data_IF_110761950431
#
_entry.id   IF_110761950431
#
_cell.length_a   1.000
_cell.length_b   1.000
_cell.length_c   1.000
_cell.angle_alpha   90.00
_cell.angle_beta   90.00
_cell.angle_gamma   90.00
#
_symmetry.space_group_name_H-M   'P 1'
#
loop_
_entity.id
_entity.type
_entity.pdbx_description
1 polymer ?
#
# COMPACT_ATOMS: atom_id res chain seq x y z
N UNK A 1 -0.02 21.71 -13.19
CA UNK A 1 0.16 20.94 -14.09
C UNK A 1 1.10 20.44 -14.54
N UNK A 2 2.11 20.54 -15.04
CA UNK A 2 3.41 18.88 -15.08
C UNK A 2 3.74 18.45 -14.15
N UNK A 3 3.66 19.19 -12.73
CA UNK A 3 3.83 17.83 -11.70
C UNK A 3 2.56 17.33 -11.86
N UNK A 4 1.27 17.50 -11.80
CA UNK A 4 0.07 16.53 -12.25
C UNK A 4 0.30 15.61 -12.68
N UNK A 5 0.80 16.17 -13.59
CA UNK A 5 0.58 15.16 -15.16
C UNK A 5 1.69 14.22 -15.00
N UNK A 6 2.58 14.25 -14.17
CA UNK A 6 3.61 12.79 -13.98
C UNK A 6 3.45 12.14 -12.80
N UNK A 7 2.46 13.14 -11.63
CA UNK A 7 1.92 12.42 -10.98
C UNK A 7 0.50 10.87 -11.47
N UNK A 8 0.19 11.59 -12.14
CA UNK A 8 -0.95 11.42 -13.33
C UNK A 8 -0.69 10.06 -13.84
N UNK A 9 0.60 9.68 -14.00
CA UNK A 9 1.30 8.80 -14.94
C UNK A 9 1.77 8.21 -13.80
N UNK A 10 2.19 8.49 -13.05
CA UNK A 10 3.11 7.47 -11.65
C UNK A 10 1.75 6.80 -11.81
N UNK A 11 0.78 7.33 -11.07
CA UNK A 11 -0.68 6.56 -10.45
C UNK A 11 -0.84 5.48 -11.50
N UNK A 12 -1.08 6.22 -12.71
CA UNK A 12 -1.64 5.41 -13.54
C UNK A 12 -0.56 3.89 -13.91
N UNK A 13 0.57 3.79 -13.83
CA UNK A 13 1.56 2.94 -14.01
C UNK A 13 1.90 2.23 -12.40
N UNK A 14 1.17 2.27 -11.31
CA UNK A 14 0.88 1.78 -10.45
C UNK A 14 0.04 0.93 -10.21
N UNK A 15 -1.07 1.85 -10.70
CA UNK A 15 -2.78 1.21 -10.85
C UNK A 15 -2.39 -0.07 -11.73
N UNK A 16 -2.41 -0.10 -13.18
CA UNK A 16 -2.11 -1.21 -13.90
C UNK A 16 -0.97 -2.21 -13.08
N UNK A 17 0.19 -1.60 -12.70
CA UNK A 17 0.99 -2.67 -11.89
C UNK A 17 0.35 -3.71 -10.79
N UNK A 18 -0.70 -3.08 -10.41
CA UNK A 18 -1.76 -3.74 -9.25
C UNK A 18 -2.56 -4.40 -9.88
N UNK A 19 -3.45 -3.83 -10.95
CA UNK A 19 -4.17 -5.12 -11.95
C UNK A 19 -3.56 -6.17 -12.15
N UNK A 20 -2.20 -6.06 -12.78
CA UNK A 20 -1.52 -7.04 -13.51
C UNK A 20 -1.23 -8.14 -12.59
N UNK A 21 -1.01 -7.78 -11.41
CA UNK A 21 -0.55 -8.38 -10.02
C UNK A 21 -1.58 -9.34 -9.57
N UNK A 22 -2.68 -8.60 -9.55
CA UNK A 22 -4.30 -9.54 -9.12
C UNK A 22 -4.97 -10.73 -10.54
N UNK A 23 -4.11 -10.01 -12.08
CA UNK A 23 -4.49 -10.98 -12.39
C UNK A 23 -3.99 -12.22 -13.00
N UNK A 24 -2.00 -11.91 -12.85
CA UNK A 24 -1.65 -13.42 -12.84
C UNK A 24 -1.65 -13.83 -11.75
N UNK A 25 -1.60 -13.46 -10.78
CA UNK A 25 -1.33 -14.40 -9.68
C UNK A 25 -2.69 -14.85 -9.01
N UNK A 26 -4.02 -14.79 -9.88
CA UNK A 26 -5.50 -14.56 -9.74
C UNK A 26 -5.67 -15.37 -8.05
N UNK A 27 -5.07 -13.72 -7.45
CA UNK A 27 -5.76 -13.67 -5.99
C UNK A 27 -4.52 -14.45 -4.96
N UNK A 28 -3.79 -15.19 -5.44
CA UNK A 28 -2.63 -15.85 -4.20
C UNK A 28 -1.24 -14.93 -3.68
N UNK A 29 -2.05 -15.10 -2.44
CA UNK A 29 -1.18 -14.70 -1.53
C UNK A 29 0.29 -14.67 -2.21
N UNK A 30 1.31 -15.53 -2.55
CA UNK A 30 2.48 -16.29 -2.41
C UNK A 30 2.84 -15.66 -4.00
N UNK A 31 1.85 -15.67 -4.89
CA UNK A 31 2.40 -14.82 -6.02
C UNK A 31 2.52 -12.96 -5.87
N UNK A 32 1.40 -12.49 -5.59
CA UNK A 32 1.23 -11.07 -5.43
C UNK A 32 2.70 -10.85 -4.28
N UNK A 33 2.97 -11.43 -3.71
CA UNK A 33 4.16 -11.35 -2.51
C UNK A 33 5.68 -12.11 -2.59
N UNK A 34 5.42 -12.53 -4.10
CA UNK A 34 6.65 -13.29 -4.08
C UNK A 34 8.24 -12.60 -3.69
N UNK A 35 8.52 -11.45 -3.91
CA UNK A 35 9.75 -11.16 -3.68
C UNK A 35 9.75 -10.88 -1.92
N UNK A 36 9.13 -11.06 -1.04
CA UNK A 36 8.81 -10.98 0.25
C UNK A 36 8.71 -13.09 0.33
N UNK A 37 8.19 -13.26 0.13
CA UNK A 37 8.57 -15.08 0.35
C UNK A 37 9.89 -15.71 -0.39
N UNK A 38 10.37 -15.13 -1.20
CA UNK A 38 11.92 -15.69 -1.62
C UNK A 38 12.91 -14.81 -0.47
N UNK A 39 12.75 -13.45 0.02
CA UNK A 39 13.62 -12.84 0.88
C UNK A 39 13.65 -13.81 2.39
N UNK A 40 11.85 -14.51 2.83
CA UNK A 40 11.85 -15.19 3.62
C UNK A 40 13.08 -16.18 3.45
N UNK A 41 12.84 -17.14 2.66
CA UNK A 41 13.63 -18.53 2.00
C UNK A 41 15.20 -18.25 1.88
N UNK A 42 15.80 -16.44 2.29
CA UNK A 42 17.35 -16.63 2.19
C UNK A 42 17.61 -16.05 3.28
N UNK A 43 16.81 -15.43 4.50
CA UNK A 43 17.09 -14.75 5.52
C UNK A 43 16.97 -15.58 6.51
N UNK A 44 17.84 -15.52 7.71
CA UNK A 44 17.74 -16.24 8.99
C UNK A 44 17.69 -16.07 10.00
N UNK A 45 16.75 -14.46 9.94
CA UNK A 45 16.63 -14.17 11.12
C UNK A 45 15.11 -14.30 11.60
N UNK A 46 15.06 -14.94 12.64
CA UNK A 46 13.16 -15.31 13.47
C UNK A 46 12.46 -13.99 13.36
N UNK A 47 13.29 -12.97 14.02
CA UNK A 47 12.67 -11.84 14.35
C UNK A 47 12.14 -11.28 13.16
N UNK A 48 12.69 -11.04 12.03
CA UNK A 48 12.29 -10.66 10.64
C UNK A 48 11.40 -11.54 10.24
N UNK A 49 11.69 -12.72 10.23
CA UNK A 49 10.09 -13.73 10.33
C UNK A 49 9.00 -13.49 10.72
N UNK A 50 8.83 -13.13 12.03
CA UNK A 50 7.88 -12.29 12.66
C UNK A 50 7.13 -11.37 12.21
N UNK A 51 8.33 -10.32 12.06
CA UNK A 51 7.05 -9.18 11.38
C UNK A 51 6.67 -9.19 9.89
N UNK A 52 7.73 -10.00 9.20
CA UNK A 52 7.15 -10.28 7.94
C UNK A 52 5.76 -11.54 8.32
N UNK A 53 5.40 -12.27 8.90
CA UNK A 53 4.41 -12.84 9.32
C UNK A 53 3.07 -11.68 9.81
N UNK A 54 3.24 -10.62 10.60
CA UNK A 54 2.15 -9.94 11.11
C UNK A 54 2.12 -8.27 9.43
N UNK A 55 2.99 -8.45 8.93
CA UNK A 55 2.95 -7.43 7.67
C UNK A 55 1.65 -8.52 6.75
N UNK A 56 2.08 -10.19 6.43
CA UNK A 56 0.56 -11.15 5.47
C UNK A 56 -0.48 -10.56 6.14
N UNK A 57 -0.42 -10.71 7.64
CA UNK A 57 -1.83 -10.71 8.77
C UNK A 57 -2.49 -9.40 8.21
N UNK A 58 -2.06 -8.43 8.11
CA UNK A 58 -2.35 -6.80 8.80
C UNK A 58 -2.94 -6.64 6.51
N UNK A 59 -1.86 -6.81 5.87
CA UNK A 59 -2.21 -7.02 4.49
C UNK A 59 -3.74 -7.73 4.38
N UNK A 60 -3.85 -8.80 4.68
CA UNK A 60 -5.26 -9.58 4.46
C UNK A 60 -6.27 -9.11 5.56
N UNK A 61 -6.10 -8.56 6.38
CA UNK A 61 -7.23 -7.81 7.21
C UNK A 61 -7.73 -6.55 5.74
N UNK A 62 -6.69 -5.51 5.48
CA UNK A 62 -6.98 -4.90 4.63
C UNK A 62 -8.01 -5.47 4.06
N UNK A 63 -7.44 -6.63 3.20
CA UNK A 63 -9.08 -6.79 1.90
C UNK A 63 -10.14 -7.67 2.72
N UNK A 64 -10.25 -7.83 4.13
CA UNK A 64 -11.08 -7.96 4.53
C UNK A 64 -12.37 -6.96 4.60
N UNK A 65 -11.56 -5.96 5.13
CA UNK A 65 -12.23 -4.54 4.96
C UNK A 65 -13.09 -4.21 3.76
N UNK A 66 -12.29 -4.59 3.11
CA UNK A 66 -13.06 -4.14 1.06
C UNK A 66 -14.28 -5.01 1.08
N UNK A 67 -14.13 -6.21 1.27
CA UNK A 67 -15.28 -7.50 1.11
C UNK A 67 -16.57 -6.68 2.10
N UNK A 68 -16.11 -6.83 3.35
CA UNK A 68 -17.00 -5.82 4.38
C UNK A 68 -17.84 -4.25 3.70
N UNK A 69 -17.24 -3.73 3.39
CA UNK A 69 -17.22 -2.82 2.65
C UNK A 69 -18.56 -2.74 1.35
N UNK A 70 -17.93 -3.46 0.34
CA UNK A 70 -18.57 -4.02 -0.65
C UNK A 70 -20.24 -4.97 -0.49
N UNK A 71 -19.80 -5.60 0.78
CA UNK A 71 -21.22 -6.57 1.10
C UNK A 71 -22.35 -5.48 2.05
N UNK A 72 -21.52 -4.36 2.66
CA UNK A 72 -22.58 -3.27 3.53
C UNK A 72 -23.36 -2.65 2.73
N UNK A 73 -22.74 -2.24 1.15
CA UNK A 73 -23.50 -1.21 0.38
C UNK A 73 -24.31 -2.10 -0.06
N UNK A 74 -24.29 -3.18 -0.58
CA UNK A 74 -25.40 -4.28 -1.13
C UNK A 74 -26.69 -4.13 0.13
N UNK A 75 -25.92 -4.64 1.17
CA UNK A 75 -27.24 -5.09 2.36
C UNK A 75 -27.79 -3.90 3.04
N UNK A 76 -27.42 -2.19 2.49
CA UNK A 76 -27.57 -0.94 3.11
C UNK A 76 -27.58 -0.79 4.91
N UNK A 77 -26.63 -1.58 5.46
CA UNK A 77 -25.73 -1.63 6.70
C UNK A 77 -25.38 -0.04 7.12
N UNK A 78 -25.34 0.13 8.01
CA UNK A 78 -24.89 1.52 8.54
C UNK A 78 -23.66 2.08 8.45
N UNK A 79 -23.39 3.73 7.80
CA UNK A 79 -22.88 3.35 7.29
C UNK A 79 -21.01 4.11 8.23
N UNK A 80 -22.05 4.43 9.48
CA UNK A 80 -21.39 4.37 10.70
C UNK A 80 -19.97 2.91 10.76
N UNK A 81 -20.70 2.23 10.39
CA UNK A 81 -19.09 0.34 10.19
C UNK A 81 -18.40 1.22 9.01
N UNK A 82 -18.72 1.73 7.84
CA UNK A 82 -17.85 1.67 6.86
C UNK A 82 -16.86 2.90 6.79
N UNK A 83 -17.42 4.11 8.11
CA UNK A 83 -16.30 5.02 8.43
C UNK A 83 -15.08 3.97 9.39
N UNK A 84 -15.90 3.43 10.30
CA UNK A 84 -14.88 2.73 11.17
C UNK A 84 -13.77 1.57 10.39
N UNK A 85 -14.16 1.25 9.38
CA UNK A 85 -13.45 0.52 8.38
C UNK A 85 -12.44 1.04 7.47
N UNK A 86 -12.71 2.64 6.88
CA UNK A 86 -11.89 3.27 6.43
C UNK A 86 -10.92 4.11 7.37
N UNK A 87 -11.24 4.45 8.63
CA UNK A 87 -10.25 4.63 9.53
C UNK A 87 -9.58 3.32 9.89
N UNK A 88 -10.00 2.15 10.20
CA UNK A 88 -9.03 1.30 10.46
C UNK A 88 -8.30 0.76 9.24
N UNK A 89 -8.46 0.70 7.82
CA UNK A 89 -7.89 0.68 6.72
C UNK A 89 -6.28 1.87 6.56
N UNK A 90 -6.31 2.83 7.35
CA UNK A 90 -5.26 4.27 7.50
C UNK A 90 -4.23 2.62 8.98
N UNK A 91 -4.66 2.67 9.99
CA UNK A 91 -4.44 2.02 10.77
C UNK A 91 -3.46 0.92 10.38
N UNK A 92 -4.24 -0.05 9.25
CA UNK A 92 -3.58 -1.32 9.41
C UNK A 92 -2.85 -1.01 8.16
N UNK A 93 -2.81 -0.21 6.85
CA UNK A 93 -1.85 0.53 5.89
C UNK A 93 -0.26 0.76 7.24
N UNK A 94 -0.63 1.51 7.68
CA UNK A 94 0.19 1.93 8.87
C UNK A 94 1.33 0.96 9.25
N UNK A 95 0.38 0.29 10.04
CA UNK A 95 1.26 -1.20 10.70
C UNK A 95 2.17 -1.63 9.93
N UNK A 96 1.59 -1.86 8.78
CA UNK A 96 2.16 -2.74 7.60
C UNK A 96 3.74 -2.28 7.60
N UNK A 97 3.64 -1.20 7.34
CA UNK A 97 5.03 -0.06 7.16
C UNK A 97 5.81 0.08 7.72
N UNK A 98 5.46 -0.11 9.51
CA UNK A 98 6.00 -0.38 10.71
C UNK A 98 6.90 -1.72 10.82
N UNK A 99 6.17 -2.70 10.71
CA UNK A 99 6.47 -4.08 10.42
C UNK A 99 7.75 -4.27 9.37
N UNK A 100 7.49 -3.11 8.56
CA UNK A 100 8.81 -3.53 7.62
C UNK A 100 9.96 -2.47 7.67
N UNK A 101 9.52 -1.67 8.21
CA UNK A 101 10.93 -0.42 8.77
C UNK A 101 11.73 -1.35 9.84
N UNK A 102 11.19 -2.12 10.56
CA UNK A 102 11.81 -3.06 11.58
C UNK A 102 12.52 -3.75 11.38
N UNK A 103 11.41 -4.86 9.83
CA UNK A 103 12.31 -5.38 9.22
C UNK A 103 13.75 -5.14 8.88
N UNK A 104 13.36 -3.94 8.09
CA UNK A 104 14.48 -3.04 7.37
C UNK A 104 15.88 -2.96 8.20
N UNK A 105 15.25 -2.17 9.53
CA UNK A 105 16.40 -2.08 10.61
C UNK A 105 17.00 -3.45 11.34
N UNK A 106 17.05 -4.40 11.50
CA UNK A 106 17.08 -5.32 11.86
C UNK A 106 18.48 -6.07 10.87
N UNK A 107 17.51 -6.13 9.45
CA UNK A 107 18.71 -6.65 8.32
C UNK A 107 19.52 -5.59 7.88
N UNK A 108 19.36 -4.50 8.00
CA UNK A 108 20.69 -3.66 7.94
C UNK A 108 21.53 -3.50 9.26
N UNK A 109 20.91 -3.65 10.18
CA UNK A 109 21.70 -3.54 11.44
C UNK A 109 21.95 -2.19 12.20
N UNK A 110 20.76 -1.50 11.85
CA UNK A 110 20.80 0.13 12.31
C UNK A 110 20.39 -0.18 13.70
N UNK A 111 21.08 0.83 14.25
CA UNK A 111 21.27 0.96 15.90
C UNK A 111 20.08 1.58 16.06
N UNK A 112 19.31 1.15 17.27
CA UNK A 112 18.20 1.26 17.87
C UNK A 112 18.50 2.88 18.74
N UNK A 113 18.31 3.81 17.71
CA UNK A 113 18.33 5.19 18.23
C UNK A 113 16.48 5.21 18.76
N UNK A 114 16.36 6.32 19.76
CA UNK A 114 15.10 6.73 19.95
C UNK A 114 14.29 7.38 18.87
N UNK A 115 13.72 7.11 18.89
CA UNK A 115 12.34 7.34 17.46
C UNK A 115 13.69 7.89 16.07
N UNK A 116 14.18 6.66 15.17
CA UNK A 116 14.71 7.36 13.80
C UNK A 116 13.02 7.93 13.08
N UNK A 117 13.22 8.91 12.35
CA UNK A 117 11.86 9.13 11.91
C UNK A 117 12.27 8.45 10.38
N UNK A 118 11.25 7.92 10.04
CA UNK A 118 11.59 7.05 8.86
C UNK A 118 11.92 7.39 7.46
N UNK A 119 12.02 8.98 7.53
CA UNK A 119 13.19 9.69 6.57
C UNK A 119 14.59 9.08 6.67
N UNK A 120 14.78 8.39 7.86
CA UNK A 120 16.03 8.37 7.92
C UNK A 120 16.27 6.48 6.95
N UNK A 121 15.34 6.17 6.93
CA UNK A 121 15.21 4.71 6.60
C UNK A 121 15.22 4.94 5.25
N UNK A 122 14.46 5.76 4.42
CA UNK A 122 14.53 5.89 3.36
C UNK A 122 16.05 6.56 2.73
N UNK A 123 16.68 7.58 3.30
CA UNK A 123 17.88 7.83 3.17
C UNK A 123 19.05 6.29 3.30
N UNK A 124 19.03 6.10 4.14
CA UNK A 124 19.67 4.54 4.48
C UNK A 124 19.07 3.57 3.09
N UNK A 125 18.24 3.41 2.48
CA UNK A 125 17.53 2.64 1.29
C UNK A 125 18.03 3.62 0.32
N UNK A 126 18.37 4.57 -0.26
CA UNK A 126 18.99 5.51 -1.19
C UNK A 126 20.19 5.37 -1.03
N UNK A 127 21.19 5.32 -0.02
CA UNK A 127 21.97 5.47 -0.16
C UNK A 127 23.18 3.86 -0.26
N UNK A 128 21.65 2.95 0.11
CA UNK A 128 22.29 1.51 -0.81
C UNK A 128 22.47 1.25 -1.82
N UNK A 129 21.05 1.94 -2.50
CA UNK A 129 21.06 1.93 -4.55
C UNK A 129 21.63 2.46 -4.38
N UNK A 130 22.46 3.73 -4.38
CA UNK A 130 23.62 4.67 -5.00
C UNK A 130 24.50 3.56 -4.92
N UNK A 131 25.27 3.09 -3.58
CA UNK A 131 26.30 2.04 -3.29
C UNK A 131 26.50 1.01 -4.16
N UNK A 132 25.44 0.76 -4.68
CA UNK A 132 24.99 -0.76 -5.62
C UNK A 132 24.68 -0.37 -7.31
N UNK A 133 25.08 0.95 -7.47
CA UNK A 133 24.06 1.74 -9.14
C UNK A 133 23.31 1.17 -9.29
N UNK A 134 21.82 0.97 -8.71
CA UNK A 134 21.12 0.46 -8.95
C UNK A 134 19.61 1.56 -9.33
N UNK A 135 19.03 1.33 -10.57
CA UNK A 135 18.50 2.55 -10.59
C UNK A 135 16.76 2.29 -10.83
N UNK A 136 16.47 1.03 -10.68
CA UNK A 136 15.20 0.41 -10.79
C UNK A 136 14.09 0.42 -9.53
N UNK A 137 14.78 1.16 -8.64
CA UNK A 137 13.48 1.32 -7.40
C UNK A 137 13.09 2.35 -7.22
N UNK A 138 12.45 3.16 -8.10
CA UNK A 138 11.76 4.63 -8.14
C UNK A 138 10.60 5.11 -6.63
N UNK A 139 10.38 3.93 -6.11
CA UNK A 139 9.01 4.54 -5.00
C UNK A 139 10.42 4.47 -3.63
N UNK A 140 11.04 3.90 -3.81
CA UNK A 140 12.48 3.75 -3.02
C UNK A 140 13.09 5.01 -2.86
N UNK A 141 13.32 5.21 -3.64
CA UNK A 141 13.52 7.13 -4.10
C UNK A 141 12.39 8.05 -3.38
N UNK A 142 11.58 7.88 -3.28
CA UNK A 142 10.38 8.83 -3.09
C UNK A 142 9.45 8.47 -1.64
N UNK A 143 9.95 9.11 -0.58
CA UNK A 143 9.27 9.02 0.52
C UNK A 143 7.97 9.99 0.98
N UNK A 144 7.27 10.70 -0.47
CA UNK A 144 5.92 11.30 -0.58
C UNK A 144 4.94 10.83 0.10
N UNK A 145 4.86 9.49 -1.11
CA UNK A 145 3.07 8.56 -0.78
C UNK A 145 2.90 8.17 0.41
N UNK A 146 4.38 8.23 0.92
CA UNK A 146 4.18 7.42 2.44
C UNK A 146 3.53 8.40 3.73
N UNK A 147 4.30 10.02 3.53
CA UNK A 147 4.11 11.69 4.35
C UNK A 147 2.93 11.26 4.26
N UNK A 148 1.85 11.56 3.16
CA UNK A 148 0.54 12.07 3.00
C UNK A 148 -0.24 10.91 4.09
N UNK A 149 -0.24 9.61 3.86
CA UNK A 149 -0.70 8.32 4.33
C UNK A 149 -0.41 8.33 5.64
N UNK A 150 0.58 9.01 6.08
CA UNK A 150 1.00 8.95 7.75
C UNK A 150 0.53 10.08 8.12
N UNK A 151 0.59 11.51 7.59
CA UNK A 151 -0.19 12.61 7.86
C UNK A 151 -1.85 12.22 7.75
N UNK A 152 -2.37 11.64 7.17
CA UNK A 152 -3.49 11.28 7.23
C UNK A 152 -4.23 10.46 8.64
N UNK A 153 -3.63 9.17 8.67
CA UNK A 153 -3.52 8.47 9.99
C UNK A 153 -3.39 9.11 11.19
N UNK A 154 -2.16 10.42 11.35
CA UNK A 154 -2.28 10.38 12.27
C UNK A 154 -2.82 11.43 12.88
N UNK A 155 -3.90 12.52 11.68
CA UNK A 155 -5.43 13.29 11.84
C UNK A 155 -6.23 12.39 12.53
N UNK A 156 -6.36 11.00 12.02
CA UNK A 156 -7.37 10.17 12.77
C UNK A 156 -7.09 9.96 13.89
N UNK A 157 -5.85 9.28 13.61
CA UNK A 157 -6.12 8.90 15.48
C UNK A 157 -5.29 9.27 16.66
N UNK A 158 -4.64 10.51 16.38
CA UNK A 158 -4.07 11.24 17.28
C UNK A 158 -4.63 12.62 17.39
N UNK A 159 -5.03 13.21 16.10
CA UNK A 159 -5.47 14.80 16.00
C UNK A 159 -6.16 15.37 15.92
N UNK A 160 -7.78 14.42 16.20
CA UNK A 160 -9.18 14.50 16.60
C UNK A 160 -9.46 14.63 15.49
N UNK A 161 -9.13 14.21 13.96
CA UNK A 161 -9.70 13.98 13.12
C UNK A 161 -10.83 13.38 12.53
N UNK A 162 -11.87 13.23 11.88
CA UNK A 162 -12.94 12.35 12.09
C UNK A 162 -13.23 11.81 10.56
N UNK A 163 -13.40 10.42 10.35
CA UNK A 163 -14.08 10.42 8.92
C UNK A 163 -15.42 10.20 8.62
N UNK A 164 -15.76 10.70 7.67
CA UNK A 164 -16.84 11.02 7.55
C UNK A 164 -17.54 10.06 6.15
N UNK A 165 -18.82 9.28 6.25
CA UNK A 165 -19.05 7.48 5.11
C UNK A 165 -20.38 8.70 4.54
N UNK A 166 -20.49 9.53 3.12
CA UNK A 166 -21.62 9.33 2.93
C UNK A 166 -22.56 8.63 1.94
N UNK A 167 -23.73 8.68 2.24
CA UNK A 167 -25.15 7.72 1.85
C UNK A 167 -25.00 8.21 0.19
N UNK A 168 -24.10 6.78 -1.29
CA UNK A 168 -24.38 7.34 -2.23
C UNK A 168 -24.68 5.49 -2.55
N UNK A 169 -25.79 5.88 -3.57
CA UNK A 169 -26.29 4.51 -4.52
C UNK A 169 -25.28 3.41 -4.89
N UNK A 170 -23.91 4.30 -5.87
CA UNK A 170 -22.96 3.51 -6.22
C UNK A 170 -21.34 3.21 -5.98
N UNK A 171 -21.58 4.08 -4.94
CA UNK A 171 -20.00 4.46 -4.38
C UNK A 171 -19.68 4.56 -2.95
N UNK A 172 -18.68 4.53 -2.61
CA UNK A 172 -18.38 4.74 -1.37
C UNK A 172 -17.63 6.01 -1.35
N UNK A 173 -18.02 6.90 -0.74
CA UNK A 173 -17.49 8.27 -1.07
C UNK A 173 -17.25 8.73 0.75
N UNK A 174 -16.05 9.24 0.74
CA UNK A 174 -15.89 9.75 2.12
C UNK A 174 -14.74 10.96 2.09
N UNK A 175 -14.80 11.63 3.28
CA UNK A 175 -14.16 12.72 4.04
C UNK A 175 -13.07 12.69 5.07
N UNK A 176 -12.25 13.40 4.86
CA UNK A 176 -11.27 13.09 6.45
C UNK A 176 -11.18 14.63 6.83
N UNK A 177 -11.67 14.93 8.07
CA UNK A 177 -11.69 16.40 8.12
C UNK A 177 -11.33 16.75 9.97
N UNK A 178 -10.02 18.08 9.86
CA UNK A 178 -10.07 18.16 11.52
C UNK A 178 -10.87 18.90 12.24
N UNK A 179 -10.65 18.97 13.55
CA UNK A 179 -11.29 19.62 14.49
C UNK A 179 -12.06 21.20 13.82
N UNK A 180 -10.81 21.82 13.34
CA UNK A 180 -11.39 23.23 12.46
C UNK A 180 -12.35 22.93 11.05
N UNK A 181 -12.81 21.46 10.77
CA UNK A 181 -13.11 21.00 9.55
C UNK A 181 -11.95 21.32 8.35
N UNK A 182 -11.18 21.44 8.72
CA UNK A 182 -10.47 21.80 7.73
C UNK A 182 -9.92 20.71 6.80
N UNK A 183 -9.83 20.29 5.22
CA UNK A 183 -9.74 19.06 4.49
C UNK A 183 -8.42 18.51 4.60
N UNK A 184 -8.31 17.22 5.03
CA UNK A 184 -6.74 16.55 5.25
C UNK A 184 -6.46 16.36 4.37
N UNK A 185 -7.02 15.11 3.35
CA UNK A 185 -6.70 14.78 2.17
C UNK A 185 -6.72 16.05 1.05
N UNK A 186 -5.62 16.17 0.19
CA UNK A 186 -5.24 16.71 -0.56
C UNK A 186 -4.60 16.10 -1.88
N UNK A 187 -4.96 15.73 -2.89
CA UNK A 187 -4.96 14.80 -3.97
C UNK A 187 -5.40 15.09 -5.08
N UNK A 188 -4.89 14.38 -5.91
CA UNK A 188 -5.32 14.46 -7.79
C UNK A 188 -7.02 14.75 -8.03
N UNK A 189 -7.25 14.92 -8.95
CA UNK A 189 -8.91 15.26 -8.85
C UNK A 189 -9.64 13.67 -9.53
N UNK A 190 -9.27 13.47 -10.31
CA UNK A 190 -9.53 12.06 -10.47
C UNK A 190 -9.76 11.21 -9.42
N UNK A 191 -9.13 11.36 -8.03
CA UNK A 191 -9.57 10.62 -6.70
C UNK A 191 -10.95 11.64 -6.10
N UNK A 192 -11.54 12.67 -6.39
CA UNK A 192 -12.43 14.04 -5.71
C UNK A 192 -13.31 13.22 -6.15
N UNK A 193 -14.60 13.04 -5.82
CA UNK A 193 -16.10 13.35 -5.98
C UNK A 193 -16.74 14.45 -6.20
N UNK A 194 -16.24 15.37 -5.25
CA UNK A 194 -16.50 16.89 -5.00
C UNK A 194 -15.72 17.43 -4.20
N UNK A 195 -15.62 18.50 -3.83
CA UNK A 195 -15.03 19.22 -2.91
C UNK A 195 -14.72 18.86 -1.99
N UNK A 196 -13.45 18.12 -1.48
CA UNK A 196 -12.71 17.68 -0.26
C UNK A 196 -13.75 16.24 0.23
N UNK A 197 -14.33 15.36 -1.03
CA UNK A 197 -15.10 13.84 -0.83
C UNK A 197 -14.63 13.52 -1.78
N UNK A 198 -14.37 12.28 -1.31
CA UNK A 198 -12.78 10.89 -2.30
C UNK A 198 -14.02 9.60 -2.19
N UNK A 199 -13.57 9.13 -3.74
CA UNK A 199 -13.82 7.91 -3.87
C UNK A 199 -12.82 6.93 -3.40
N UNK A 200 -13.43 6.78 -2.30
CA UNK A 200 -12.96 5.31 -1.69
C UNK A 200 -12.08 4.34 -1.89
N UNK A 201 -12.97 3.92 -3.42
CA UNK A 201 -12.48 2.55 -4.28
C UNK A 201 -11.33 3.30 -4.92
N UNK A 202 -11.36 4.69 -5.75
CA UNK A 202 -9.74 4.71 -6.17
C UNK A 202 -8.78 5.18 -5.46
N UNK A 203 -8.99 5.88 -4.03
CA UNK A 203 -8.06 6.50 -3.02
C UNK A 203 -7.50 4.63 -2.69
N UNK A 204 -7.91 3.93 -1.69
CA UNK A 204 -8.06 2.55 -1.79
C UNK A 204 -7.24 1.64 -2.94
N UNK A 205 -7.13 1.20 -4.20
CA UNK A 205 -6.31 1.08 -5.55
C UNK A 205 -5.01 1.83 -5.28
N UNK A 206 -5.26 2.83 -5.28
CA UNK A 206 -4.43 3.73 -5.90
C UNK A 206 -3.07 3.88 -4.66
N UNK A 207 -3.27 3.38 -3.20
CA UNK A 207 -2.67 3.60 -2.05
C UNK A 207 -2.10 2.08 -2.23
N UNK A 208 -2.93 0.73 -1.96
CA UNK A 208 -2.20 -0.42 -2.06
C UNK A 208 -1.62 -0.63 -2.99
N UNK A 209 -1.63 0.13 -4.34
CA UNK A 209 -0.89 0.02 -5.46
C UNK A 209 0.75 0.48 -5.23
N UNK A 210 0.72 1.39 -4.38
CA UNK A 210 1.64 2.08 -4.05
C UNK A 210 2.58 1.45 -2.77
N UNK A 211 2.06 0.86 -2.10
CA UNK A 211 2.38 -0.37 -0.60
C UNK A 211 3.08 -1.61 -1.56
N UNK A 212 2.38 -2.20 -2.33
CA UNK A 212 2.55 -3.87 -3.08
C UNK A 212 3.80 -3.44 -4.01
N UNK A 213 4.19 -2.44 -4.63
CA UNK A 213 4.99 -1.67 -5.50
C UNK A 213 6.20 -1.90 -4.37
N UNK A 214 6.19 -0.79 -3.60
CA UNK A 214 6.93 -0.65 -2.29
C UNK A 214 7.61 -1.66 -1.51
N UNK A 215 6.55 -3.19 -1.49
CA UNK A 215 7.37 -4.28 -1.08
C UNK A 215 7.62 -4.95 -1.73
N UNK A 216 7.35 -4.76 -3.09
CA UNK A 216 8.42 -5.66 -4.14
C UNK A 216 9.46 -4.96 -4.22
N UNK A 217 9.89 -3.30 -4.22
CA UNK A 217 11.08 -3.11 -4.63
C UNK A 217 11.87 -3.10 -3.05
N UNK A 218 11.18 -3.27 -2.00
CA UNK A 218 12.14 -3.60 -0.85
C UNK A 218 12.61 -4.51 -0.72
N UNK A 219 12.08 -5.89 -0.97
CA UNK A 219 12.62 -7.23 -0.73
C UNK A 219 13.35 -7.57 -1.91
N UNK A 220 12.94 -7.37 -3.38
CA UNK A 220 14.40 -6.84 -4.37
C UNK A 220 15.07 -6.63 -4.08
N UNK A 221 15.40 -5.73 -3.28
CA UNK A 221 16.83 -4.50 -3.04
C UNK A 221 17.17 -5.74 -1.83
N UNK A 222 16.62 -6.04 -0.80
CA UNK A 222 17.36 -6.94 0.18
C UNK A 222 17.73 -8.58 -0.46
N UNK A 223 16.99 -9.04 -1.30
CA UNK A 223 17.57 -9.84 -2.04
C UNK A 223 18.78 -9.68 -2.54
N UNK A 224 18.72 -8.71 -3.59
CA UNK A 224 19.99 -8.36 -4.58
C UNK A 224 21.30 -7.96 -3.47
N UNK A 225 21.10 -7.20 -2.55
CA UNK A 225 22.21 -6.98 -1.33
C UNK A 225 22.82 -8.27 -0.89
N UNK A 226 22.19 -9.25 -0.76
CA UNK A 226 22.56 -10.47 0.22
C UNK A 226 23.47 -11.25 -0.24
N UNK A 227 23.36 -10.89 -2.05
CA UNK A 227 24.95 -11.57 -2.44
C UNK A 227 25.57 -12.96 -2.77
N UNK A 228 24.91 -13.63 -1.43
CA UNK A 228 25.83 -15.05 -1.42
C UNK A 228 24.99 -16.42 -1.42
N UNK A 229 25.59 -17.41 -2.40
CA UNK A 229 24.69 -18.46 -2.20
C UNK A 229 23.58 -18.10 -3.55
N UNK A 230 23.59 -18.28 -4.56
CA UNK A 230 23.27 -18.38 -6.01
C UNK A 230 23.43 -19.55 -6.31
N UNK A 231 23.77 -20.54 -5.04
CA UNK A 231 23.56 -22.29 -5.66
C UNK A 231 22.68 -22.94 -5.15
N UNK A 232 21.35 -22.53 -4.75
CA UNK A 232 20.28 -22.80 -4.24
C UNK A 232 19.56 -21.68 -4.32
N UNK A 233 18.90 -21.29 -5.48
CA UNK A 233 17.35 -20.14 -5.69
C UNK A 233 16.40 -21.50 -4.49
N UNK A 234 16.13 -21.21 -3.76
CA UNK A 234 14.94 -21.70 -3.15
C UNK A 234 14.09 -22.31 -3.94
N UNK A 235 14.07 -23.67 -4.37
CA UNK A 235 13.29 -24.63 -4.79
C UNK A 235 11.84 -24.24 -4.15
N UNK A 236 10.89 -24.00 -4.41
CA UNK A 236 9.63 -23.30 -4.10
C UNK A 236 9.18 -24.46 -3.00
N UNK A 237 9.30 -24.14 -1.79
CA UNK A 237 8.86 -25.64 -0.71
C UNK A 237 7.41 -25.09 -0.93
N UNK A 238 6.45 -25.81 -2.01
CA UNK A 238 5.37 -25.53 -2.42
C UNK A 238 4.81 -26.28 -0.84
N UNK A 239 5.02 -26.63 0.06
CA UNK A 239 4.75 -27.48 1.24
C UNK A 239 3.98 -26.81 2.43
N UNK A 240 4.79 -25.81 2.99
CA UNK A 240 4.80 -25.62 4.52
C UNK A 240 4.02 -24.49 4.87
N UNK A 241 2.47 -23.75 3.74
CA UNK A 241 1.57 -23.50 4.25
C UNK A 241 0.29 -22.82 3.36
N UNK A 242 -0.76 -23.21 3.17
CA UNK A 242 -2.03 -22.95 2.41
C UNK A 242 -2.36 -21.75 2.53
N UNK A 243 -1.14 -20.47 1.73
CA UNK A 243 -1.41 -19.14 1.85
C UNK A 243 -2.41 -18.80 0.97
N UNK A 244 -3.72 -19.12 1.21
CA UNK A 244 -4.81 -19.13 0.63
C UNK A 244 -4.62 -17.92 -0.38
N UNK A 245 -6.07 -17.38 -0.89
CA UNK A 245 -6.62 -16.52 -1.55
C UNK A 245 -6.75 -15.44 -1.31
N UNK A 246 -5.94 -14.17 -1.41
CA UNK A 246 -6.83 -12.59 -1.34
C UNK A 246 -8.25 -12.63 -1.39
N UNK A 247 -9.19 -12.78 -0.11
CA UNK A 247 -10.52 -12.43 -0.42
C UNK A 247 -10.53 -11.20 -1.39
N UNK A 248 -11.77 -11.22 -2.02
CA UNK A 248 -12.00 -10.08 -2.54
C UNK A 248 -11.61 -9.71 -3.95
N UNK A 249 -10.39 -10.45 -4.51
CA UNK A 249 -9.61 -9.76 -5.70
C UNK A 249 -10.11 -9.69 -6.99
N UNK A 250 -11.31 -10.43 -7.07
CA UNK A 250 -12.18 -9.80 -7.83
C UNK A 250 -12.73 -8.67 -7.82
N UNK A 251 -12.82 -7.84 -7.10
CA UNK A 251 -13.36 -6.78 -6.44
C UNK A 251 -12.47 -5.35 -6.90
N UNK A 252 -11.19 -5.78 -6.38
CA UNK A 252 -9.69 -5.14 -6.08
C UNK A 252 -9.75 -4.75 -8.02
N UNK A 253 -9.55 -6.54 -8.38
CA UNK A 253 -9.06 -6.29 -9.95
C UNK A 253 -10.12 -4.66 -10.62
N UNK A 254 -11.86 -5.15 -10.66
CA UNK A 254 -12.78 -4.15 -11.10
C UNK A 254 -12.27 -3.07 -10.80
N UNK A 255 -12.11 -2.58 -8.90
CA UNK A 255 -11.58 -1.00 -8.75
C UNK A 255 -10.59 -0.60 -9.55
N UNK A 256 -9.58 -1.42 -9.66
CA UNK A 256 -8.35 -1.15 -10.47
C UNK A 256 -8.87 -0.66 -11.93
N UNK A 257 -9.41 -1.51 -12.89
CA UNK A 257 -10.06 -0.95 -14.26
C UNK A 257 -10.50 0.28 -13.90
N UNK A 258 -11.73 0.79 -12.94
CA UNK A 258 -12.27 1.76 -13.04
C UNK A 258 -11.38 3.30 -12.67
N UNK A 259 -10.16 2.65 -11.73
CA UNK A 259 -9.67 3.90 -11.88
C UNK A 259 -8.97 4.40 -12.63
N UNK A 260 -7.77 2.98 -13.56
CA UNK A 260 -7.19 3.20 -14.39
C UNK A 260 -7.99 4.21 -15.46
N UNK A 261 -9.52 3.70 -16.25
CA UNK A 261 -10.26 4.88 -16.63
C UNK A 261 -10.11 5.86 -16.39
N UNK A 262 -10.24 5.77 -14.88
CA UNK A 262 -10.61 7.88 -13.91
C UNK A 262 -8.74 8.30 -14.28
N UNK A 263 -7.84 7.75 -14.56
CA UNK A 263 -6.94 8.36 -14.33
C UNK A 263 -6.67 8.93 -16.37
N UNK A 264 -7.05 7.78 -16.88
CA UNK A 264 -6.72 8.17 -18.45
C UNK A 264 -7.74 9.02 -18.37
N UNK A 265 -8.72 9.38 -18.00
CA UNK A 265 -9.88 10.72 -18.61
C UNK A 265 -9.65 11.65 -17.92
N UNK A 266 -8.60 11.63 -16.72
CA UNK A 266 -8.44 13.63 -16.33
C UNK A 266 -6.65 13.78 -17.06
N UNK A 267 -6.02 12.55 -17.79
CA UNK A 267 -4.83 12.90 -18.45
C UNK A 267 -5.32 13.31 -20.03
N UNK A 268 -6.35 13.24 -20.39
CA UNK A 268 -7.23 13.81 -21.74
C UNK A 268 -7.03 15.24 -21.40
N UNK A 269 -7.17 15.59 -20.40
CA UNK A 269 -7.40 17.11 -20.31
C UNK A 269 -5.85 18.37 -20.23
N UNK A 270 -4.82 17.26 -20.17
CA UNK A 270 -3.61 18.02 -20.42
C UNK A 270 -2.98 17.73 -22.03
N UNK A 271 -4.15 17.05 -22.93
CA UNK A 271 -3.86 17.32 -24.35
C UNK A 271 -4.38 17.95 -24.97
#
# INVERSE_FOLDING_TARGET
MEKEMVQLKDDLTLVQYLEELFEKGNGEIQVIHEAMYKFIAINNNEIIDDHLKAVRQELAKIYILVGRMQEGKINQTDFRYTSLDIELFFVKYRTVIDHIIESIKLYFEIPPKPRKNLWEIFEILNKKIEEHQLEDYPLLKSSLWFKDIANYRNGLVHGGSNCMVFKHDTEIIFQIFDLNFDNIINDLEYLKYEKNVYYFRYFLVVYMAYLHYFLNDIFNLMITLNGGNIKSQPQFIENEMPFGTIDNSDIIKSWCKDCINAIEQELTKFN
#
